data_IF_743033435664
#
_entry.id   IF_743033435664
#
_cell.length_a   1.000
_cell.length_b   1.000
_cell.length_c   1.000
_cell.angle_alpha   90.00
_cell.angle_beta   90.00
_cell.angle_gamma   90.00
#
_symmetry.space_group_name_H-M   'P 1'
#
loop_
_entity.id
_entity.type
_entity.pdbx_description
1 polymer ?
#
# COMPACT_ATOMS: atom_id res chain seq x y z
N UNK A 1 9.58 12.06 -67.12
CA UNK A 1 9.22 13.26 -66.06
C UNK A 1 10.59 14.01 -65.51
N UNK A 2 11.49 14.85 -66.04
CA UNK A 2 12.30 15.07 -65.34
C UNK A 2 12.41 16.72 -65.43
N UNK A 3 11.15 17.06 -65.87
CA UNK A 3 11.34 18.54 -65.79
C UNK A 3 10.71 19.78 -64.99
N UNK A 4 10.33 19.38 -63.84
CA UNK A 4 9.90 20.00 -63.01
C UNK A 4 11.03 21.14 -61.70
N UNK A 5 12.09 20.50 -62.18
CA UNK A 5 12.99 20.57 -61.29
C UNK A 5 14.05 21.79 -61.40
N UNK A 6 14.02 22.34 -63.37
CA UNK A 6 14.90 23.37 -63.23
C UNK A 6 14.13 24.35 -63.47
N UNK A 7 13.20 24.62 -63.23
CA UNK A 7 12.59 26.19 -63.00
C UNK A 7 12.27 26.62 -61.61
N UNK A 8 12.57 25.68 -60.28
CA UNK A 8 12.42 26.66 -58.97
C UNK A 8 13.90 27.63 -59.01
N UNK A 9 13.71 28.87 -58.52
CA UNK A 9 14.62 29.54 -58.63
C UNK A 9 15.47 29.29 -57.10
N UNK A 10 16.52 28.97 -56.46
CA UNK A 10 17.21 28.98 -55.55
C UNK A 10 16.94 29.44 -54.68
N UNK A 11 16.53 30.79 -54.48
CA UNK A 11 15.71 31.23 -53.38
C UNK A 11 14.19 30.67 -52.99
N UNK A 12 14.13 30.33 -53.63
CA UNK A 12 11.97 29.34 -53.49
C UNK A 12 12.89 28.10 -52.94
N UNK A 13 13.49 27.45 -53.10
CA UNK A 13 13.94 25.87 -52.97
C UNK A 13 14.05 26.27 -51.29
N UNK A 14 14.78 27.64 -50.79
CA UNK A 14 15.46 27.40 -49.66
C UNK A 14 14.38 28.25 -48.63
N UNK A 15 13.50 28.58 -48.66
CA UNK A 15 12.26 29.02 -48.67
C UNK A 15 10.94 27.85 -48.30
N UNK A 16 11.27 26.94 -48.79
CA UNK A 16 10.47 25.48 -49.13
C UNK A 16 11.30 24.76 -47.82
N UNK A 17 12.37 24.36 -47.72
CA UNK A 17 13.35 23.59 -46.82
C UNK A 17 12.97 24.46 -45.70
N UNK A 18 12.71 26.15 -45.87
CA UNK A 18 12.81 26.46 -43.90
C UNK A 18 11.60 25.94 -43.16
N UNK A 19 10.63 26.37 -44.18
CA UNK A 19 9.39 26.04 -43.67
C UNK A 19 8.81 24.74 -43.46
N UNK A 20 9.75 23.45 -43.92
CA UNK A 20 9.59 22.46 -43.76
C UNK A 20 10.18 21.99 -42.31
N UNK A 21 11.19 22.51 -42.19
CA UNK A 21 12.29 22.50 -41.35
C UNK A 21 11.47 23.41 -39.94
N UNK A 22 10.94 24.36 -39.55
CA UNK A 22 9.92 24.93 -38.94
C UNK A 22 8.91 24.04 -38.52
N UNK A 23 8.23 23.27 -39.47
CA UNK A 23 7.19 22.47 -39.43
C UNK A 23 7.35 21.02 -38.36
N UNK A 24 8.72 20.63 -39.65
CA UNK A 24 9.08 19.39 -38.31
C UNK A 24 9.58 19.74 -37.29
N UNK A 25 9.90 20.89 -36.63
CA UNK A 25 10.09 21.32 -35.18
C UNK A 25 9.10 21.50 -34.52
N UNK A 26 7.60 21.94 -35.03
CA UNK A 26 6.69 22.72 -34.53
C UNK A 26 6.14 21.00 -34.06
N UNK A 27 6.18 20.10 -34.86
CA UNK A 27 5.60 18.74 -34.54
C UNK A 27 6.65 18.13 -33.37
N UNK A 28 7.26 18.74 -32.82
CA UNK A 28 8.41 18.25 -31.94
C UNK A 28 7.60 18.32 -30.10
N UNK A 29 6.55 18.88 -29.92
CA UNK A 29 5.36 19.21 -28.97
C UNK A 29 4.53 18.11 -28.38
N UNK A 30 4.50 17.05 -29.79
CA UNK A 30 3.77 15.64 -29.13
C UNK A 30 4.07 14.75 -27.64
N UNK A 31 3.99 15.39 -26.33
CA UNK A 31 4.43 14.51 -25.51
C UNK A 31 3.69 13.22 -25.33
N UNK A 32 4.00 11.96 -26.43
CA UNK A 32 3.60 10.94 -26.77
C UNK A 32 4.05 10.12 -24.89
N UNK A 33 2.52 10.01 -24.42
CA UNK A 33 2.34 9.27 -23.70
C UNK A 33 1.59 7.32 -23.58
N UNK A 34 1.78 6.56 -23.04
CA UNK A 34 1.12 5.44 -23.24
C UNK A 34 0.67 5.15 -21.58
N UNK A 35 -0.13 4.65 -22.07
CA UNK A 35 -0.91 4.20 -20.62
C UNK A 35 -0.12 2.94 -20.55
N UNK A 36 0.30 2.45 -19.12
CA UNK A 36 0.66 1.13 -18.77
C UNK A 36 -0.06 0.42 -17.35
N UNK A 37 0.02 -0.73 -17.33
CA UNK A 37 -1.15 -1.18 -16.46
C UNK A 37 -0.07 -2.72 -15.71
N UNK A 38 0.24 -2.28 -14.26
CA UNK A 38 0.52 -3.65 -13.37
C UNK A 38 -0.05 -4.12 -12.67
N UNK A 39 -0.21 -5.31 -13.08
CA UNK A 39 -1.10 -5.75 -11.73
C UNK A 39 -0.32 -7.25 -11.01
N UNK A 40 -0.82 -7.65 -9.90
CA UNK A 40 -0.43 -8.81 -9.24
C UNK A 40 -1.52 -8.99 -8.31
N UNK A 41 -0.65 -10.09 -7.44
CA UNK A 41 -1.79 -10.44 -5.95
C UNK A 41 -1.19 -10.15 -4.80
N UNK A 42 -1.53 -10.07 -3.48
CA UNK A 42 -1.16 -9.73 -2.35
C UNK A 42 -2.61 -9.56 -1.28
N UNK A 43 -1.99 -9.77 0.02
CA UNK A 43 -2.97 -9.84 1.08
C UNK A 43 -3.90 -10.40 0.49
N UNK A 44 -4.01 -11.48 0.64
CA UNK A 44 -5.33 -12.42 -0.20
C UNK A 44 -6.29 -11.76 -1.30
N UNK A 45 -5.80 -10.58 -1.99
CA UNK A 45 -6.48 -10.03 -3.17
C UNK A 45 -5.92 -9.61 -4.02
N UNK A 46 -6.31 -8.70 -5.33
CA UNK A 46 -5.40 -8.53 -6.01
C UNK A 46 -5.19 -6.95 -6.03
N UNK A 47 -4.40 -6.26 -7.15
CA UNK A 47 -4.08 -4.97 -7.25
C UNK A 47 -3.91 -4.94 -8.55
N UNK A 48 -4.51 -3.55 -9.08
CA UNK A 48 -4.13 -3.03 -10.25
C UNK A 48 -3.86 -1.46 -10.63
N UNK A 49 -2.56 -1.01 -11.06
CA UNK A 49 -1.98 0.36 -10.90
C UNK A 49 -1.80 1.02 -12.25
N UNK A 50 -2.45 1.52 -12.66
CA UNK A 50 -2.60 2.22 -14.32
C UNK A 50 -1.84 4.05 -14.06
N UNK A 51 -0.62 3.91 -15.21
CA UNK A 51 -0.03 5.19 -14.99
C UNK A 51 0.17 5.49 -16.32
N UNK A 52 0.54 6.60 -16.19
CA UNK A 52 1.28 7.49 -18.00
C UNK A 52 2.25 7.61 -18.21
N UNK A 53 3.21 7.04 -18.85
CA UNK A 53 4.61 7.07 -19.49
C UNK A 53 4.88 7.49 -20.92
N UNK A 54 6.26 8.01 -20.74
CA UNK A 54 6.93 8.54 -21.95
C UNK A 54 7.47 6.86 -23.10
N UNK A 55 7.88 7.08 -23.94
CA UNK A 55 8.07 6.17 -24.72
C UNK A 55 9.14 4.97 -24.34
N UNK A 56 10.01 5.85 -23.82
CA UNK A 56 11.41 5.15 -23.32
C UNK A 56 11.31 4.69 -22.06
N UNK A 57 10.10 4.72 -21.20
CA UNK A 57 10.33 4.45 -19.64
C UNK A 57 9.91 2.97 -19.56
N UNK A 58 11.01 1.93 -19.07
CA UNK A 58 11.20 0.97 -18.23
C UNK A 58 10.10 0.44 -17.34
N UNK A 59 9.29 -0.37 -17.52
CA UNK A 59 8.11 -0.29 -16.36
C UNK A 59 8.55 -1.72 -15.57
N UNK A 60 9.31 -2.64 -15.89
CA UNK A 60 10.54 -3.43 -15.29
C UNK A 60 11.11 -2.94 -13.65
N UNK A 61 11.44 -2.06 -13.59
CA UNK A 61 11.98 -1.21 -12.72
C UNK A 61 10.81 -0.94 -11.41
N UNK A 62 9.93 -0.12 -11.65
CA UNK A 62 8.68 0.43 -11.20
C UNK A 62 7.85 -0.39 -10.57
N UNK A 63 7.33 -2.24 -11.48
CA UNK A 63 7.21 -3.18 -11.09
C UNK A 63 7.76 -3.56 -10.07
N UNK A 64 9.26 -3.95 -10.27
CA UNK A 64 10.09 -4.79 -9.48
C UNK A 64 10.33 -3.73 -7.92
N UNK A 65 9.97 -2.56 -7.92
CA UNK A 65 10.13 -1.51 -6.73
C UNK A 65 7.94 -1.73 -6.08
N UNK A 66 7.35 -1.75 -7.13
CA UNK A 66 5.95 -1.79 -6.29
C UNK A 66 6.21 -3.33 -5.75
N UNK A 67 6.66 -4.24 -6.32
CA UNK A 67 6.29 -5.53 -5.86
C UNK A 67 7.28 -6.12 -4.43
N UNK A 68 8.30 -5.29 -4.12
CA UNK A 68 9.38 -4.79 -2.80
C UNK A 68 8.41 -4.49 -1.96
N UNK A 69 7.75 -3.59 -2.33
CA UNK A 69 7.40 -2.44 -1.33
C UNK A 69 6.07 -2.69 -0.53
N UNK A 70 5.29 -3.74 -1.36
CA UNK A 70 3.90 -4.50 -1.01
C UNK A 70 4.82 -6.14 -0.07
N UNK A 71 5.63 -6.22 -0.64
CA UNK A 71 6.44 -7.63 0.08
C UNK A 71 6.65 -6.96 1.80
N UNK A 72 7.50 -5.93 1.44
CA UNK A 72 7.60 -5.29 2.59
C UNK A 72 6.40 -4.90 4.06
N UNK A 73 5.57 -3.94 3.22
CA UNK A 73 4.31 -3.91 4.06
C UNK A 73 3.59 -5.38 4.66
N UNK A 74 3.82 -6.73 3.70
CA UNK A 74 3.39 -7.97 4.51
C UNK A 74 4.08 -8.46 5.43
N UNK A 75 5.68 -8.19 5.53
CA UNK A 75 6.49 -8.48 6.48
C UNK A 75 6.61 -7.60 7.92
N UNK A 76 5.43 -6.82 7.71
CA UNK A 76 5.47 -5.44 9.24
C UNK A 76 3.92 -6.08 9.23
N UNK A 77 2.75 -5.91 8.74
CA UNK A 77 1.17 -6.19 9.13
C UNK A 77 0.67 -7.55 8.28
N UNK A 78 1.23 -8.24 8.06
CA UNK A 78 0.55 -9.59 8.11
C UNK A 78 0.08 -10.29 9.00
N UNK A 79 -1.17 -10.12 9.06
CA UNK A 79 -1.33 -11.10 10.70
C UNK A 79 -1.38 -13.08 10.23
N UNK A 80 -1.03 -13.30 9.01
CA UNK A 80 -1.01 -14.80 8.77
C UNK A 80 0.30 -14.88 8.12
N UNK A 81 1.43 -14.20 8.38
CA UNK A 81 2.41 -14.31 8.46
C UNK A 81 3.19 -14.68 10.15
N UNK A 82 3.05 -15.57 10.38
CA UNK A 82 3.78 -15.70 12.01
C UNK A 82 5.11 -14.62 12.52
N UNK A 83 5.74 -14.71 11.14
CA UNK A 83 7.06 -13.99 11.51
C UNK A 83 6.96 -12.05 11.31
N UNK A 84 5.17 -11.49 10.82
CA UNK A 84 5.58 -10.61 10.79
C UNK A 84 5.77 -9.97 12.18
N UNK A 85 5.90 -8.05 12.38
CA UNK A 85 5.97 -7.39 13.18
C UNK A 85 5.23 -7.24 13.72
N UNK A 86 3.54 -7.41 13.37
CA UNK A 86 2.38 -7.59 14.18
C UNK A 86 1.81 -8.92 14.41
N UNK A 87 2.20 -9.87 13.78
CA UNK A 87 2.30 -11.04 14.46
C UNK A 87 3.11 -11.63 15.83
N UNK A 88 4.17 -10.99 15.81
CA UNK A 88 5.30 -10.78 16.84
C UNK A 88 4.79 -10.10 17.55
N UNK A 89 4.17 -8.70 17.76
CA UNK A 89 3.59 -7.65 18.78
C UNK A 89 2.40 -8.78 19.28
N UNK A 90 1.49 -9.37 18.34
CA UNK A 90 0.37 -9.86 19.26
C UNK A 90 1.04 -11.32 19.86
N UNK A 91 2.27 -11.63 20.11
CA UNK A 91 2.38 -12.97 21.13
C UNK A 91 3.18 -12.41 22.53
N UNK A 92 3.46 -10.94 22.63
CA UNK A 92 3.99 -10.61 23.82
C UNK A 92 3.24 -10.66 24.64
N UNK A 93 3.58 -11.82 25.69
CA UNK A 93 2.84 -11.65 27.13
C UNK A 93 3.32 -10.91 27.83
N UNK A 94 4.76 -10.25 27.80
CA UNK A 94 5.07 -9.81 29.29
C UNK A 94 5.26 -8.35 28.62
N UNK A 95 4.05 -7.20 29.58
CA UNK A 95 3.81 -5.60 29.53
C UNK A 95 5.29 -5.42 29.93
N UNK A 96 6.13 -5.64 29.97
CA UNK A 96 7.48 -4.97 30.26
C UNK A 96 8.34 -4.99 29.40
N UNK A 97 7.66 -5.98 27.77
CA UNK A 97 8.73 -5.63 26.17
C UNK A 97 8.06 -4.25 25.67
N UNK A 98 9.35 -4.17 25.31
CA UNK A 98 8.81 -2.38 24.54
C UNK A 98 9.63 -3.14 23.25
N UNK A 99 8.99 -2.97 21.86
CA UNK A 99 9.43 -3.93 20.64
C UNK A 99 9.40 -2.99 19.64
N UNK A 100 10.68 -2.67 19.02
CA UNK A 100 10.88 -1.87 18.13
C UNK A 100 9.90 -2.50 16.78
N UNK A 101 9.87 -1.48 15.85
CA UNK A 101 8.81 -1.86 14.82
C UNK A 101 9.06 -0.54 13.74
N UNK A 102 8.94 -0.94 12.23
CA UNK A 102 9.27 -0.31 11.41
C UNK A 102 8.89 1.08 11.16
N UNK A 103 9.12 2.07 10.53
CA UNK A 103 8.95 3.70 10.07
C UNK A 103 7.01 3.34 9.85
N UNK A 104 6.91 2.16 8.67
CA UNK A 104 5.90 1.86 7.61
C UNK A 104 4.79 1.59 9.33
N UNK A 105 5.11 0.38 9.55
CA UNK A 105 4.23 0.11 10.85
C UNK A 105 3.69 0.95 12.11
N UNK A 106 4.57 1.86 12.46
CA UNK A 106 4.50 3.18 13.13
C UNK A 106 3.61 4.24 12.44
N UNK A 107 3.57 4.25 11.27
CA UNK A 107 2.56 5.30 10.74
C UNK A 107 1.48 5.03 10.66
N UNK A 108 1.26 3.58 10.32
CA UNK A 108 -0.15 2.94 10.57
C UNK A 108 -0.41 2.77 11.65
N UNK A 109 0.29 2.28 12.75
CA UNK A 109 0.06 2.65 14.46
C UNK A 109 -0.72 3.89 15.17
N UNK A 110 0.42 5.12 14.65
CA UNK A 110 -0.19 6.37 14.62
C UNK A 110 -1.66 6.48 13.83
N UNK A 111 -2.36 6.50 13.04
CA UNK A 111 -3.05 6.27 12.56
C UNK A 111 -4.14 5.55 12.72
N UNK A 112 -3.88 4.45 13.56
CA UNK A 112 -4.88 3.76 13.87
C UNK A 112 -5.35 4.44 15.50
N UNK A 113 -4.41 4.59 16.07
CA UNK A 113 -4.88 5.65 17.05
C UNK A 113 -5.33 6.68 17.00
N UNK A 114 -5.04 7.41 16.32
CA UNK A 114 -6.15 8.99 15.53
C UNK A 114 -7.46 7.94 15.30
N UNK A 115 -7.37 7.16 14.43
CA UNK A 115 -8.85 6.49 13.94
C UNK A 115 -9.88 6.30 15.30
N UNK A 116 -8.89 5.62 16.74
CA UNK A 116 -9.61 4.92 17.88
C UNK A 116 -10.25 6.36 18.63
N UNK A 117 -9.49 7.44 18.83
CA UNK A 117 -10.08 8.77 19.34
C UNK A 117 -11.36 9.37 18.53
N UNK A 118 -10.97 9.40 17.48
CA UNK A 118 -11.80 10.60 16.93
C UNK A 118 -13.39 9.53 16.52
N UNK A 119 -13.40 8.08 16.70
CA UNK A 119 -14.60 7.34 16.97
C UNK A 119 -15.47 7.06 17.72
N UNK A 120 -14.48 7.72 19.04
CA UNK A 120 -14.85 7.35 20.29
C UNK A 120 -14.63 5.50 20.46
N UNK A 121 -13.46 4.85 20.18
CA UNK A 121 -13.55 3.48 20.50
C UNK A 121 -14.56 2.78 19.25
N UNK A 122 -15.14 3.38 18.42
CA UNK A 122 -16.06 2.32 17.50
C UNK A 122 -15.26 1.99 16.56
N UNK A 123 -13.97 2.52 15.77
CA UNK A 123 -13.13 1.40 15.46
C UNK A 123 -11.73 1.13 16.75
N UNK A 124 -11.48 -0.01 16.87
CA UNK A 124 -10.64 -0.54 17.42
C UNK A 124 -9.91 -1.66 16.98
N UNK A 125 -8.46 -1.06 16.51
CA UNK A 125 -7.73 -2.68 16.03
C UNK A 125 -7.05 -3.66 16.76
N UNK A 126 -7.64 -3.49 18.22
CA UNK A 126 -7.43 -4.96 19.05
C UNK A 126 -8.31 -5.99 19.23
N UNK A 127 -9.74 -5.62 18.21
CA UNK A 127 -10.83 -6.72 18.36
C UNK A 127 -10.36 -7.93 17.69
N UNK A 128 -9.61 -8.31 17.53
CA UNK A 128 -9.01 -9.80 17.15
C UNK A 128 -9.20 -11.11 18.15
N UNK A 129 -9.69 -10.75 19.58
CA UNK A 129 -10.44 -11.73 20.15
C UNK A 129 -12.00 -12.12 20.40
N UNK A 130 -12.22 -10.79 19.76
CA UNK A 130 -13.97 -10.95 19.50
C UNK A 130 -13.96 -11.38 18.00
N UNK A 131 -13.43 -10.72 16.90
CA UNK A 131 -13.32 -11.70 15.87
C UNK A 131 -13.10 -13.22 15.32
N UNK A 132 -12.64 -13.34 16.48
CA UNK A 132 -12.66 -14.75 16.80
C UNK A 132 -13.04 -15.90 16.94
N UNK A 133 -13.70 -14.95 18.53
CA UNK A 133 -14.44 -15.59 19.04
C UNK A 133 -15.80 -16.15 18.71
N UNK A 134 -16.40 -15.20 17.61
CA UNK A 134 -17.06 -15.49 16.53
C UNK A 134 -17.00 -15.90 14.98
N UNK A 135 -15.99 -16.81 14.59
CA UNK A 135 -15.69 -17.39 13.91
C UNK A 135 -15.28 -16.78 12.24
N UNK A 136 -15.07 -15.40 12.53
CA UNK A 136 -14.73 -14.50 11.31
C UNK A 136 -12.92 -14.78 11.33
N UNK A 137 -12.53 -15.07 12.27
CA UNK A 137 -10.82 -14.76 12.36
C UNK A 137 -10.38 -16.46 11.46
N UNK A 138 -9.25 -16.85 11.39
CA UNK A 138 -8.61 -18.06 11.42
C UNK A 138 -8.54 -19.16 11.86
N UNK A 139 -9.14 -19.15 13.40
CA UNK A 139 -9.08 -20.24 14.31
C UNK A 139 -10.62 -20.75 13.76
N UNK A 140 -11.03 -22.06 14.17
CA UNK A 140 -12.20 -23.21 13.69
C UNK A 140 -13.10 -22.21 13.83
N UNK A 141 -14.37 -22.48 12.93
CA UNK A 141 -16.06 -21.63 13.05
C UNK A 141 -16.43 -22.41 14.04
N UNK A 142 -16.86 -21.23 15.36
CA UNK A 142 -17.91 -22.29 16.43
C UNK A 142 -18.89 -22.90 15.81
N UNK A 143 -19.48 -23.96 16.30
CA UNK A 143 -20.68 -24.04 15.41
C UNK A 143 -21.89 -23.91 16.31
N UNK A 144 -21.98 -23.65 17.39
CA UNK A 144 -22.98 -22.57 18.36
C UNK A 144 -22.23 -21.14 18.89
N UNK A 145 -23.31 -20.39 18.61
CA UNK A 145 -23.35 -18.61 19.42
C UNK A 145 -22.06 -18.54 20.60
N UNK A 146 -21.27 -17.65 20.43
CA UNK A 146 -21.02 -17.94 22.13
C UNK A 146 -21.67 -17.53 23.29
N UNK A 147 -21.88 -17.99 24.85
CA UNK A 147 -22.31 -17.47 25.79
C UNK A 147 -22.19 -16.02 26.16
N UNK A 148 -22.95 -15.68 26.89
CA UNK A 148 -22.87 -13.93 27.33
C UNK A 148 -21.68 -14.10 28.18
N UNK A 149 -20.90 -14.85 29.15
CA UNK A 149 -19.68 -15.07 29.74
C UNK A 149 -18.82 -15.20 28.82
N UNK A 150 -18.49 -15.99 28.17
CA UNK A 150 -17.34 -15.94 26.95
C UNK A 150 -17.17 -14.72 26.95
N UNK A 151 -18.64 -13.97 26.30
CA UNK A 151 -18.30 -12.92 25.42
C UNK A 151 -17.78 -11.68 26.29
N UNK A 152 -18.11 -11.32 27.73
CA UNK A 152 -17.90 -10.33 28.56
C UNK A 152 -16.45 -11.11 28.90
N UNK A 153 -15.81 -11.85 29.29
CA UNK A 153 -14.54 -12.57 29.60
C UNK A 153 -13.56 -12.03 27.86
N UNK A 154 -13.88 -12.02 26.79
CA UNK A 154 -13.70 -11.71 25.78
C UNK A 154 -13.12 -10.06 25.26
N UNK A 155 -14.48 -9.67 26.02
CA UNK A 155 -14.34 -7.82 26.13
C UNK A 155 -13.22 -7.41 26.67
N UNK A 156 -13.06 -8.01 27.73
CA UNK A 156 -11.95 -7.84 28.67
C UNK A 156 -10.11 -7.74 28.23
N UNK A 157 -10.20 -8.56 26.88
CA UNK A 157 -8.95 -8.41 25.74
C UNK A 157 -9.05 -8.07 24.96
N UNK A 158 -9.50 -6.82 24.77
CA UNK A 158 -10.13 -5.66 23.55
C UNK A 158 -9.89 -4.22 24.80
N UNK A 159 -9.13 -3.36 23.83
CA UNK A 159 -8.98 -1.80 24.16
C UNK A 159 -8.12 -1.10 23.79
N UNK A 160 -7.71 -0.67 22.30
CA UNK A 160 -6.88 -0.15 22.12
C UNK A 160 -5.80 1.11 22.39
N UNK A 161 -6.64 1.33 23.84
CA UNK A 161 -6.12 2.51 24.78
C UNK A 161 -5.08 1.50 25.62
N UNK A 162 -4.61 0.30 25.81
CA UNK A 162 -3.86 -0.36 26.44
C UNK A 162 -2.50 -0.58 25.16
N UNK A 163 -2.33 0.05 24.17
CA UNK A 163 -1.24 0.11 23.32
C UNK A 163 -0.64 1.38 23.84
N UNK A 164 0.72 1.33 23.91
CA UNK A 164 1.60 2.24 23.96
C UNK A 164 2.77 2.75 22.85
N UNK A 165 2.45 3.78 21.92
CA UNK A 165 3.00 3.75 20.72
C UNK A 165 4.13 5.02 20.96
N UNK A 166 5.51 4.69 21.38
CA UNK A 166 6.54 5.54 21.15
C UNK A 166 8.05 5.65 20.75
N UNK A 167 8.34 6.58 19.87
CA UNK A 167 9.19 6.48 18.97
C UNK A 167 9.42 5.43 18.82
N UNK A 168 8.88 5.02 17.35
CA UNK A 168 9.26 3.51 16.50
C UNK A 168 9.10 2.48 17.20
N UNK A 169 8.49 1.94 18.67
CA UNK A 169 8.40 1.31 19.46
C UNK A 169 6.74 0.97 19.91
N UNK A 170 6.28 -0.45 20.36
CA UNK A 170 5.02 -0.44 20.97
C UNK A 170 5.15 -1.24 22.00
N UNK A 171 4.37 -1.19 22.92
CA UNK A 171 4.37 -1.96 23.99
C UNK A 171 3.12 -1.84 24.22
N UNK A 172 2.68 -3.37 25.26
CA UNK A 172 1.29 -3.80 25.47
C UNK A 172 1.12 -2.92 27.29
N UNK A 173 0.10 -1.91 27.83
CA UNK A 173 0.02 -2.05 29.36
C UNK A 173 -0.35 -2.93 30.02
N UNK A 174 -1.14 -3.96 29.32
CA UNK A 174 -2.25 -5.03 29.82
C UNK A 174 -1.59 -6.43 28.93
N UNK A 175 -1.15 -7.49 30.33
CA UNK A 175 -1.66 -8.77 29.51
C UNK A 175 -2.45 -9.28 28.61
N UNK A 176 -3.70 -8.69 29.24
CA UNK A 176 -5.03 -8.97 28.68
C UNK A 176 -4.94 -9.20 26.79
N UNK A 177 -4.40 -8.17 25.84
CA UNK A 177 -4.39 -8.12 24.86
C UNK A 177 -4.31 -9.44 24.17
N UNK A 178 -3.91 -10.45 24.77
CA UNK A 178 -3.76 -11.64 23.73
C UNK A 178 -4.85 -12.34 23.41
#
# INVERSE_FOLDING_TARGET
>A
MPDIMDKLSRPLIVRIVLVLWIFLLGLSGCRYQRECLISGRTMGTSYHIKYNVGLFFDHQDLKNAITKKLKDINNSMSTYDPKSEISTFNQVDDTSTIMPISDAFYQVMLQAQRLYEITNGAWDGTVKPIVNLWGFGHTSHPQKEPDSKRITSTLQRVGFQHIVITDHHLQKRSQILN
#
